data_IF_230819861295
#
_entry.id   IF_230819861295
#
_cell.length_a   1.000
_cell.length_b   1.000
_cell.length_c   1.000
_cell.angle_alpha   90.00
_cell.angle_beta   90.00
_cell.angle_gamma   90.00
#
_symmetry.space_group_name_H-M   'P 1'
#
loop_
_entity.id
_entity.type
_entity.pdbx_description
1 polymer ?
#
# COMPACT_ATOMS: atom_id res chain seq x y z
N UNK A 1 33.98 -21.85 -23.74
CA UNK A 1 35.07 -20.89 -23.50
C UNK A 1 34.46 -20.86 -21.91
N UNK A 2 34.95 -21.14 -21.00
CA UNK A 2 34.71 -21.19 -19.35
C UNK A 2 35.41 -20.76 -18.18
N UNK A 3 35.42 -19.60 -17.56
CA UNK A 3 36.16 -19.12 -16.65
C UNK A 3 35.44 -18.48 -15.32
N UNK A 4 35.52 -19.54 -14.61
CA UNK A 4 34.72 -18.84 -12.76
C UNK A 4 35.46 -17.42 -12.45
N UNK A 5 34.57 -16.75 -11.86
CA UNK A 5 35.34 -16.09 -11.22
C UNK A 5 35.88 -16.58 -9.85
N UNK A 6 37.29 -17.22 -9.28
CA UNK A 6 37.28 -17.89 -8.57
C UNK A 6 38.23 -16.81 -7.02
N UNK A 7 37.18 -17.24 -6.18
CA UNK A 7 37.77 -16.60 -4.68
C UNK A 7 39.35 -17.61 -4.16
N UNK A 8 40.07 -17.23 -4.35
CA UNK A 8 41.05 -17.50 -4.01
C UNK A 8 42.19 -16.28 -3.71
N UNK A 9 42.25 -15.32 -3.13
CA UNK A 9 43.82 -14.59 -2.52
C UNK A 9 43.92 -14.00 -1.53
N UNK A 10 43.61 -14.58 -0.43
CA UNK A 10 43.56 -14.19 1.09
C UNK A 10 44.90 -14.40 1.78
N UNK A 11 45.92 -13.93 1.02
CA UNK A 11 47.01 -14.08 2.25
C UNK A 11 48.10 -13.25 1.76
N UNK A 12 47.86 -11.71 1.86
CA UNK A 12 49.00 -10.89 1.49
C UNK A 12 48.90 -9.30 2.47
N UNK A 13 47.32 -9.46 3.89
CA UNK A 13 47.32 -8.11 4.45
C UNK A 13 48.68 -8.10 5.32
N UNK A 14 49.27 -7.20 5.10
CA UNK A 14 50.60 -6.42 5.24
C UNK A 14 49.99 -6.24 7.30
N UNK A 15 51.08 -6.55 8.11
CA UNK A 15 50.34 -6.23 9.45
C UNK A 15 50.29 -4.98 9.82
N UNK A 16 50.95 -3.68 8.91
CA UNK A 16 50.46 -2.48 8.65
C UNK A 16 49.26 -2.07 8.45
N UNK A 17 48.05 -2.65 8.24
CA UNK A 17 46.98 -2.92 7.79
C UNK A 17 45.87 -3.30 8.43
N UNK A 18 46.26 -4.06 9.56
CA UNK A 18 45.48 -4.39 10.46
C UNK A 18 45.75 -3.67 12.00
N UNK A 19 46.65 -2.72 11.82
CA UNK A 19 46.82 -1.32 12.73
C UNK A 19 46.41 -0.27 12.72
N UNK A 20 45.68 0.13 11.10
CA UNK A 20 44.98 1.04 10.49
C UNK A 20 44.00 0.58 10.88
N UNK A 21 43.08 -0.27 10.55
CA UNK A 21 42.01 -0.89 11.11
C UNK A 21 41.40 -0.56 12.64
N UNK A 22 41.98 -1.03 13.28
CA UNK A 22 41.86 -0.59 14.80
C UNK A 22 42.12 0.46 15.10
N UNK A 23 42.91 1.80 14.57
CA UNK A 23 42.94 3.07 14.99
C UNK A 23 41.62 3.61 14.01
N UNK A 24 41.17 3.38 13.14
CA UNK A 24 39.62 3.99 12.65
C UNK A 24 38.84 3.08 13.30
N UNK A 25 38.53 2.16 13.53
CA UNK A 25 37.44 1.43 14.45
C UNK A 25 36.43 2.50 15.78
N UNK A 26 37.31 3.06 16.38
CA UNK A 26 36.67 4.61 17.85
C UNK A 26 36.29 5.14 16.81
N UNK A 27 36.43 5.38 15.77
CA UNK A 27 36.03 6.99 14.95
C UNK A 27 34.54 6.34 14.33
N UNK A 28 34.44 5.02 13.65
CA UNK A 28 32.97 4.89 13.44
C UNK A 28 32.22 4.34 14.03
N UNK A 29 32.56 4.52 15.43
CA UNK A 29 31.04 4.79 16.72
C UNK A 29 30.48 6.30 16.18
N UNK A 30 28.82 6.40 16.80
CA UNK A 30 27.94 7.56 16.07
C UNK A 30 27.80 8.09 14.99
N UNK A 31 28.05 7.14 13.85
CA UNK A 31 27.07 7.42 12.87
C UNK A 31 25.54 6.44 12.57
N UNK A 32 26.08 5.50 13.47
CA UNK A 32 24.78 4.38 13.53
C UNK A 32 23.62 4.78 13.87
N UNK A 33 22.69 5.62 12.75
CA UNK A 33 21.60 6.35 12.97
C UNK A 33 20.53 5.26 13.08
N UNK A 34 20.25 5.09 13.81
CA UNK A 34 18.75 4.28 14.12
C UNK A 34 17.72 4.22 13.19
N UNK A 35 17.92 4.27 12.00
CA UNK A 35 16.53 4.23 11.28
C UNK A 35 15.54 3.61 12.17
N UNK A 36 14.54 4.64 12.76
CA UNK A 36 13.15 4.14 13.34
C UNK A 36 12.56 3.86 12.79
N UNK A 37 11.94 2.19 12.53
CA UNK A 37 10.98 1.91 12.21
C UNK A 37 9.84 1.96 12.61
N UNK A 38 9.24 3.30 11.31
CA UNK A 38 8.07 4.01 11.93
C UNK A 38 7.04 3.26 12.05
N UNK A 39 6.42 2.65 13.00
CA UNK A 39 4.87 2.39 12.93
C UNK A 39 3.68 3.37 12.14
N UNK A 40 3.60 3.09 11.00
CA UNK A 40 2.85 4.13 10.57
C UNK A 40 1.27 3.96 10.43
N UNK A 41 0.69 3.28 11.57
CA UNK A 41 -0.51 2.73 12.09
C UNK A 41 -0.75 3.07 13.47
N UNK A 42 0.23 3.28 14.09
CA UNK A 42 0.04 3.67 15.82
C UNK A 42 0.44 5.86 15.60
N UNK A 43 -0.74 6.40 16.17
CA UNK A 43 -1.24 7.70 15.57
C UNK A 43 -2.09 8.39 16.57
N UNK A 44 -2.66 9.83 15.98
CA UNK A 44 -3.64 10.54 16.20
C UNK A 44 -4.70 10.90 15.03
N UNK A 45 -5.35 11.08 14.82
CA UNK A 45 -6.32 12.01 13.76
C UNK A 45 -5.84 14.04 13.84
N UNK A 46 -5.19 14.71 13.89
CA UNK A 46 -5.06 16.23 13.69
C UNK A 46 -5.40 17.10 12.88
N UNK A 47 -6.20 18.24 12.72
CA UNK A 47 -6.48 18.94 12.20
C UNK A 47 -5.13 19.68 11.64
N UNK A 48 -5.25 19.46 9.84
CA UNK A 48 -4.08 20.01 9.02
C UNK A 48 -4.77 21.56 8.63
N UNK A 49 -3.30 22.21 9.23
CA UNK A 49 -3.92 24.05 8.98
C UNK A 49 -3.08 24.47 7.32
N UNK A 50 -2.64 23.13 6.39
CA UNK A 50 -2.33 24.08 5.18
C UNK A 50 -3.29 24.63 4.52
N UNK A 51 -3.33 25.53 3.92
CA UNK A 51 -3.98 26.18 3.03
C UNK A 51 -4.55 25.66 1.75
N UNK A 52 -3.56 24.44 1.40
CA UNK A 52 -3.54 23.35 -0.01
C UNK A 52 -4.26 22.22 1.47
N UNK A 53 -5.13 21.58 1.45
CA UNK A 53 -5.84 20.33 1.75
C UNK A 53 -5.45 19.28 0.71
N UNK A 54 -5.55 18.01 1.57
CA UNK A 54 -5.25 16.81 0.26
C UNK A 54 -6.38 16.48 -0.35
N UNK A 55 -7.15 16.78 0.28
CA UNK A 55 -8.47 16.26 -0.54
C UNK A 55 -9.34 18.00 -0.33
N UNK A 56 -9.09 18.82 -1.83
CA UNK A 56 -10.07 19.81 -1.56
C UNK A 56 -11.19 19.63 -1.55
N UNK A 57 -12.11 20.60 -1.46
CA UNK A 57 -13.57 20.79 -1.23
C UNK A 57 -14.06 20.46 -2.04
N UNK A 58 -15.11 19.37 -2.81
CA UNK A 58 -15.48 18.96 -4.49
C UNK A 58 -14.97 20.14 -5.65
N UNK A 59 -13.96 19.59 -5.90
CA UNK A 59 -13.15 20.28 -7.22
C UNK A 59 -13.72 19.34 -8.56
N UNK A 60 -14.93 20.74 -9.40
CA UNK A 60 -15.35 20.20 -10.86
C UNK A 60 -14.60 19.75 -11.37
N UNK A 61 -12.97 20.62 -11.01
CA UNK A 61 -11.79 19.95 -12.10
C UNK A 61 -11.72 18.17 -12.19
N UNK A 62 -12.68 17.34 -11.04
CA UNK A 62 -11.81 16.26 -10.71
C UNK A 62 -13.08 14.93 -11.72
N UNK A 63 -13.11 15.11 -13.00
CA UNK A 63 -14.37 14.28 -13.22
C UNK A 63 -14.99 12.68 -13.16
N UNK A 64 -13.46 12.14 -12.53
CA UNK A 64 -13.38 10.65 -12.05
C UNK A 64 -14.09 10.53 -10.78
N UNK A 65 -14.55 11.16 -9.91
CA UNK A 65 -14.98 10.89 -8.59
C UNK A 65 -16.68 10.65 -8.93
N UNK A 66 -16.87 9.20 -8.27
CA UNK A 66 -18.22 8.44 -8.18
C UNK A 66 -19.49 9.31 -7.59
N UNK A 67 -20.30 9.90 -8.42
CA UNK A 67 -21.46 10.65 -7.34
C UNK A 67 -21.74 10.21 -6.21
N UNK A 68 -21.14 8.33 -5.37
CA UNK A 68 -21.83 8.00 -4.23
C UNK A 68 -20.87 8.47 -3.20
N UNK A 69 -19.44 9.13 -3.69
CA UNK A 69 -18.63 10.03 -2.58
C UNK A 69 -18.85 10.94 -2.49
N UNK A 70 -19.58 11.74 -3.46
CA UNK A 70 -20.07 13.91 -3.31
C UNK A 70 -20.57 14.09 -2.08
N UNK A 71 -20.17 13.28 -1.28
CA UNK A 71 -21.66 14.10 0.20
C UNK A 71 -21.46 15.55 -0.01
N UNK A 72 -20.90 16.32 -0.74
CA UNK A 72 -21.68 17.52 -0.26
C UNK A 72 -22.58 18.15 -1.54
N UNK A 73 -22.41 17.65 -2.80
CA UNK A 73 -23.96 17.20 -3.81
C UNK A 73 -24.89 16.76 -2.96
N UNK A 74 -24.88 15.74 -2.06
CA UNK A 74 -25.89 15.18 -1.65
C UNK A 74 -26.25 15.78 0.27
N UNK A 75 -25.73 16.67 0.34
CA UNK A 75 -26.14 17.91 1.11
C UNK A 75 -25.70 17.98 2.52
N UNK A 76 -24.47 17.34 3.09
CA UNK A 76 -23.84 17.53 3.52
C UNK A 76 -22.78 18.86 3.90
N UNK A 77 -23.45 19.46 5.18
CA UNK A 77 -23.10 21.09 5.44
C UNK A 77 -21.70 21.04 6.43
N UNK A 78 -21.35 20.03 6.98
CA UNK A 78 -19.99 20.43 7.37
C UNK A 78 -19.09 20.11 6.43
N UNK A 79 -17.94 20.96 6.60
CA UNK A 79 -16.29 20.48 5.49
C UNK A 79 -15.35 20.13 6.34
N UNK A 80 -15.48 20.64 7.74
CA UNK A 80 -14.28 19.97 8.62
C UNK A 80 -13.87 18.75 8.40
N UNK A 81 -14.01 17.52 8.34
CA UNK A 81 -14.12 16.75 7.77
C UNK A 81 -12.96 16.04 6.46
N UNK A 82 -12.58 16.79 6.11
CA UNK A 82 -11.74 17.14 5.09
C UNK A 82 -10.78 17.71 5.23
N UNK A 83 -10.44 18.32 6.65
CA UNK A 83 -9.46 18.92 6.81
C UNK A 83 -8.44 17.92 7.83
N UNK A 84 -9.28 16.61 7.89
CA UNK A 84 -8.31 16.12 9.23
C UNK A 84 -6.77 15.20 7.94
N UNK A 85 -6.14 15.02 8.89
CA UNK A 85 -4.51 14.49 8.55
C UNK A 85 -4.58 13.40 9.39
N UNK A 86 -3.79 11.88 9.16
CA UNK A 86 -3.35 11.13 10.10
C UNK A 86 -1.76 11.37 9.83
N UNK A 87 -1.46 11.42 11.80
CA UNK A 87 -0.43 11.53 12.22
C UNK A 87 0.28 10.65 13.33
N UNK A 88 1.26 9.52 12.49
CA UNK A 88 1.77 8.86 13.25
C UNK A 88 2.74 9.49 14.43
N UNK A 89 2.41 8.71 15.66
CA UNK A 89 3.71 9.14 16.76
C UNK A 89 4.76 8.50 16.39
N UNK A 90 5.53 7.89 15.56
CA UNK A 90 7.02 7.85 15.61
C UNK A 90 7.35 8.60 14.32
N UNK A 91 6.72 8.99 13.54
CA UNK A 91 7.81 9.75 12.08
C UNK A 91 6.41 10.67 11.73
N UNK A 92 7.30 12.07 10.85
CA UNK A 92 6.78 12.63 10.44
C UNK A 92 6.06 12.27 8.84
N UNK A 93 5.03 11.63 8.59
CA UNK A 93 4.80 11.77 7.03
C UNK A 93 4.93 12.23 5.76
N UNK A 94 5.61 12.03 4.76
CA UNK A 94 5.96 12.78 3.34
C UNK A 94 4.80 13.57 3.00
N UNK A 95 4.65 15.06 2.86
CA UNK A 95 3.92 15.20 1.94
C UNK A 95 3.37 14.69 0.50
N UNK A 96 2.31 13.91 0.46
CA UNK A 96 2.02 13.50 -0.70
C UNK A 96 2.39 14.27 -2.33
N UNK A 97 3.21 13.88 -3.31
CA UNK A 97 3.57 14.69 -4.22
C UNK A 97 2.95 13.62 -5.48
N UNK A 98 1.89 14.03 -6.27
CA UNK A 98 0.97 13.34 -7.04
C UNK A 98 2.29 13.26 -8.27
N UNK A 99 3.37 14.47 -9.14
CA UNK A 99 4.67 13.92 -9.92
C UNK A 99 5.39 13.04 -9.72
N UNK A 100 6.23 13.03 -8.43
CA UNK A 100 6.72 12.22 -7.79
C UNK A 100 6.62 10.54 -7.78
N UNK A 101 4.98 10.26 -7.54
CA UNK A 101 4.33 9.31 -7.41
C UNK A 101 4.37 8.45 -9.05
N UNK A 102 3.93 9.68 -9.73
CA UNK A 102 3.33 9.21 -10.72
C UNK A 102 4.44 8.86 -11.58
N UNK A 103 5.73 9.02 -11.45
CA UNK A 103 7.73 9.53 -12.29
C UNK A 103 7.60 7.94 -11.66
N UNK A 104 7.42 7.68 -10.30
CA UNK A 104 7.93 6.08 -9.75
C UNK A 104 7.09 5.05 -10.13
N UNK A 105 5.77 5.81 -10.85
CA UNK A 105 5.00 4.59 -10.96
C UNK A 105 4.93 4.35 -12.55
N UNK A 106 5.64 5.11 -13.68
CA UNK A 106 5.76 5.07 -14.98
C UNK A 106 6.54 3.85 -15.34
N UNK A 107 5.24 2.93 -16.59
CA UNK A 107 5.61 1.58 -17.07
C UNK A 107 4.92 0.43 -15.93
N UNK A 108 3.95 1.04 -15.21
CA UNK A 108 3.49 -0.07 -13.47
C UNK A 108 1.95 0.73 -13.86
N UNK A 109 1.26 -0.94 -13.69
CA UNK A 109 0.00 -0.48 -13.71
C UNK A 109 -0.75 0.09 -12.77
N UNK A 110 -0.97 1.48 -12.32
CA UNK A 110 -1.43 2.79 -12.02
C UNK A 110 -1.46 4.32 -11.87
N UNK A 111 -2.45 5.15 -12.92
CA UNK A 111 -3.33 4.88 -13.68
C UNK A 111 -3.37 5.97 -15.02
N UNK A 112 -3.92 5.67 -15.76
CA UNK A 112 -3.14 6.28 -17.50
C UNK A 112 -3.66 7.47 -17.46
N UNK A 113 -2.56 8.24 -17.84
CA UNK A 113 -1.85 9.22 -18.50
C UNK A 113 -0.61 9.27 -18.79
N UNK A 114 0.57 8.87 -17.46
CA UNK A 114 1.65 8.65 -17.67
C UNK A 114 2.30 7.27 -17.78
N UNK A 115 1.38 6.48 -18.73
CA UNK A 115 1.70 4.66 -18.86
C UNK A 115 1.97 3.96 -17.67
N UNK A 116 0.60 4.25 -17.18
CA UNK A 116 0.18 3.49 -16.23
C UNK A 116 -1.22 2.98 -15.84
N UNK A 117 -2.06 1.96 -14.91
CA UNK A 117 -3.29 1.40 -15.24
C UNK A 117 -4.57 1.36 -13.90
N UNK A 118 -5.05 1.54 -13.29
CA UNK A 118 -6.19 2.24 -12.28
C UNK A 118 -7.02 1.03 -12.34
N UNK A 119 -6.54 -0.09 -12.45
CA UNK A 119 -7.68 -1.34 -12.73
C UNK A 119 -8.05 -1.80 -11.03
N UNK A 120 -9.69 -1.04 -10.34
CA UNK A 120 -10.24 -1.37 -9.79
C UNK A 120 -11.06 -2.99 -9.38
N UNK A 121 -10.60 -4.08 -9.11
CA UNK A 121 -11.60 -5.45 -8.96
C UNK A 121 -12.27 -5.98 -7.96
N UNK A 122 -13.38 -5.93 -8.04
CA UNK A 122 -14.34 -5.94 -7.63
C UNK A 122 -14.80 -7.68 -7.07
N UNK A 123 -14.02 -8.26 -6.13
CA UNK A 123 -14.11 -9.48 -5.38
C UNK A 123 -14.02 -9.47 -3.84
N UNK A 124 -15.71 -9.09 -3.53
CA UNK A 124 -16.15 -8.68 -2.34
C UNK A 124 -15.53 -9.93 -1.09
N UNK A 125 -14.96 -10.82 -1.55
CA UNK A 125 -14.28 -12.03 -0.20
C UNK A 125 -13.08 -12.33 -0.66
N UNK A 126 -12.36 -11.83 -2.18
CA UNK A 126 -11.52 -12.57 -2.57
C UNK A 126 -11.38 -13.87 -3.48
N UNK A 127 -12.03 -14.88 -2.96
CA UNK A 127 -11.85 -16.15 -3.32
C UNK A 127 -13.27 -16.42 -4.34
N UNK A 128 -13.14 -17.58 -4.56
CA UNK A 128 -14.59 -17.66 -5.55
C UNK A 128 -15.82 -18.01 -5.13
N UNK A 129 -16.70 -17.12 -5.79
CA UNK A 129 -17.97 -17.61 -5.68
C UNK A 129 -18.82 -18.62 -6.71
N UNK A 130 -19.26 -19.89 -6.07
CA UNK A 130 -20.25 -20.91 -6.87
C UNK A 130 -22.26 -20.73 -6.59
N UNK A 131 -22.44 -20.34 -7.74
CA UNK A 131 -23.88 -20.86 -7.87
C UNK A 131 -24.31 -22.08 -7.44
N UNK A 132 -25.31 -22.44 -6.20
CA UNK A 132 -25.48 -23.79 -6.05
C UNK A 132 -27.48 -24.08 -6.40
N UNK A 133 -27.52 -24.63 -5.91
CA UNK A 133 -29.22 -25.30 -5.66
C UNK A 133 -29.70 -24.80 -4.56
N UNK A 134 -28.92 -24.29 -3.43
CA UNK A 134 -29.02 -23.44 -1.64
C UNK A 134 -28.92 -22.20 -1.89
N UNK A 135 -28.26 -21.47 -3.44
CA UNK A 135 -27.63 -20.19 -3.14
C UNK A 135 -26.41 -20.10 -3.38
N UNK A 136 -25.59 -19.02 -3.11
CA UNK A 136 -23.98 -18.51 -3.26
C UNK A 136 -23.36 -19.44 -2.38
N UNK A 137 -22.17 -20.56 -2.64
CA UNK A 137 -21.30 -20.84 -1.49
C UNK A 137 -19.71 -20.43 -1.69
N UNK A 138 -19.03 -20.14 -1.15
CA UNK A 138 -17.69 -19.60 -1.21
C UNK A 138 -16.79 -20.43 -1.21
N UNK A 139 -15.83 -20.50 -2.28
CA UNK A 139 -15.12 -21.86 -2.46
C UNK A 139 -13.62 -21.22 -1.84
N UNK A 140 -13.57 -21.71 -0.14
CA UNK A 140 -12.53 -20.54 0.26
C UNK A 140 -11.14 -21.67 0.28
N UNK A 141 -11.04 -22.52 -0.74
CA UNK A 141 -10.11 -23.11 -1.50
C UNK A 141 -9.43 -22.91 -2.91
N UNK A 142 -10.62 -21.70 -3.81
CA UNK A 142 -10.46 -21.19 -4.77
C UNK A 142 -10.17 -19.40 -4.93
N UNK A 143 -9.52 -19.26 -5.82
CA UNK A 143 -9.08 -17.27 -5.89
C UNK A 143 -8.96 -17.92 -7.69
N UNK A 144 -9.32 -18.74 -8.77
CA UNK A 144 -9.21 -18.80 -10.24
C UNK A 144 -9.75 -17.28 -10.60
N UNK A 145 -10.32 -16.41 -10.33
CA UNK A 145 -11.36 -14.86 -10.70
C UNK A 145 -9.59 -13.95 -10.43
N UNK A 146 -8.81 -14.49 -9.93
CA UNK A 146 -7.31 -13.62 -9.31
C UNK A 146 -6.55 -14.03 -10.37
N UNK A 147 -6.72 -14.25 -11.46
CA UNK A 147 -5.72 -14.84 -12.92
C UNK A 147 -5.71 -13.43 -13.45
N UNK A 148 -6.89 -12.39 -13.05
CA UNK A 148 -6.47 -10.90 -13.76
C UNK A 148 -5.52 -10.20 -13.16
N UNK A 149 -4.82 -10.73 -11.45
CA UNK A 149 -4.26 -10.15 -11.05
C UNK A 149 -3.02 -10.58 -11.26
N UNK A 150 -2.22 -11.13 -12.05
CA UNK A 150 -1.21 -12.03 -12.34
C UNK A 150 -0.11 -11.22 -12.95
N UNK A 151 -0.60 -10.07 -13.67
CA UNK A 151 -0.32 -8.75 -14.57
C UNK A 151 -0.08 -7.22 -14.24
N UNK A 152 -0.44 -6.98 -12.39
CA UNK A 152 -0.51 -6.17 -11.59
C UNK A 152 1.44 -6.06 -10.76
N UNK A 153 1.64 -4.33 -11.25
CA UNK A 153 3.08 -4.74 -10.79
C UNK A 153 2.67 -4.52 -8.82
N UNK A 154 1.55 -4.21 -8.74
CA UNK A 154 1.04 -3.82 -7.17
C UNK A 154 -0.05 -3.94 -7.13
N UNK A 155 -0.73 -4.84 -5.80
CA UNK A 155 -1.74 -5.62 -5.62
C UNK A 155 -2.19 -4.60 -4.39
N UNK A 156 -3.11 -4.04 -4.24
CA UNK A 156 -4.19 -3.41 -2.67
C UNK A 156 -4.87 -4.78 -2.55
N UNK A 157 -4.98 -5.58 -1.96
CA UNK A 157 -6.68 -5.80 -1.33
C UNK A 157 -7.42 -5.44 -0.06
N UNK A 158 -8.53 -5.72 0.22
CA UNK A 158 -9.24 -5.39 1.07
C UNK A 158 -10.52 -6.30 0.65
N UNK A 159 -10.57 -6.89 1.75
CA UNK A 159 -12.06 -7.69 2.02
C UNK A 159 -12.43 -8.01 3.58
N UNK A 160 -13.86 -7.20 4.24
CA UNK A 160 -14.26 -7.34 5.37
C UNK A 160 -15.64 -6.97 5.58
N UNK A 161 -16.02 -5.46 4.69
CA UNK A 161 -17.96 -5.33 4.89
C UNK A 161 -18.18 -6.51 4.86
N UNK A 162 -18.33 -7.25 3.93
CA UNK A 162 -19.16 -8.45 3.40
C UNK A 162 -19.42 -9.52 4.32
N UNK A 163 -18.26 -10.23 5.23
CA UNK A 163 -18.15 -10.97 5.97
C UNK A 163 -18.87 -10.86 7.22
N UNK A 164 -19.57 -9.34 7.29
CA UNK A 164 -20.05 -8.85 8.45
C UNK A 164 -21.53 -9.20 7.89
N UNK A 165 -21.69 -9.22 6.60
CA UNK A 165 -23.22 -9.20 6.20
C UNK A 165 -23.99 -10.38 6.54
N UNK A 166 -24.88 -10.64 7.43
CA UNK A 166 -25.89 -12.02 7.19
C UNK A 166 -26.75 -11.66 6.42
N UNK A 167 -27.30 -12.29 5.23
CA UNK A 167 -28.21 -12.50 4.24
C UNK A 167 -29.33 -13.54 4.87
N UNK A 168 -29.88 -12.83 5.24
CA UNK A 168 -30.98 -13.60 6.36
C UNK A 168 -31.81 -14.55 4.86
N UNK A 169 -31.54 -14.49 3.60
CA UNK A 169 -31.49 -14.85 1.85
C UNK A 169 -31.30 -15.67 1.46
N UNK A 170 -29.70 -16.14 2.18
CA UNK A 170 -28.72 -16.66 1.84
C UNK A 170 -27.68 -16.83 2.10
N UNK A 171 -27.47 -17.98 3.12
CA UNK A 171 -26.76 -18.32 4.08
C UNK A 171 -25.06 -18.48 3.54
N UNK A 172 -24.16 -18.09 4.01
CA UNK A 172 -22.43 -18.92 3.16
C UNK A 172 -22.55 -19.92 4.15
N UNK A 173 -22.81 -20.79 3.92
CA UNK A 173 -22.47 -22.70 4.80
C UNK A 173 -21.14 -23.14 4.70
N UNK A 174 -20.73 -22.22 5.61
CA UNK A 174 -19.08 -22.78 5.89
C UNK A 174 -19.22 -23.55 7.08
N UNK A 175 -19.81 -25.23 6.90
CA UNK A 175 -19.81 -26.15 7.94
C UNK A 175 -18.91 -27.14 7.09
N UNK A 176 -17.57 -26.94 7.35
CA UNK A 176 -16.62 -28.41 7.44
C UNK A 176 -17.56 -29.61 8.54
N UNK A 177 -16.99 -30.47 8.76
CA UNK A 177 -17.71 -31.82 9.91
C UNK A 177 -17.11 -31.61 10.96
#
# INVERSE_FOLDING_TARGET
MHLELKMDDAKRISCHFLAIILITLPVFCLAGGAGKNCDIFTGSWVLDQSPYPYLSDYSPTCPFIRPEFDCHKYGRPDRQYLKYKWQPSGCNLPRFNAIGFLKKMQGKQIMLDYGVTVTIFMSHYLVDIEETKIGRLLKLDSISSGDVWKQADVLVFNTGLWWYVKDDRKGYVNHPP
#
